data_IF_162338848277
#
_entry.id   IF_162338848277
#
_cell.length_a   1.000
_cell.length_b   1.000
_cell.length_c   1.000
_cell.angle_alpha   90.00
_cell.angle_beta   90.00
_cell.angle_gamma   90.00
#
_symmetry.space_group_name_H-M   'P 1'
#
loop_
_entity.id
_entity.type
_entity.pdbx_description
1 polymer ?
#
# COMPACT_ATOMS: atom_id res chain seq x y z
N UNK A 1 -7.11 -23.62 2.64
CA UNK A 1 -5.86 -23.04 3.56
C UNK A 1 -4.53 -24.39 4.26
N UNK A 2 -3.47 -23.88 3.69
CA UNK A 2 -2.65 -24.72 4.09
C UNK A 2 -1.55 -24.71 4.84
N UNK A 3 -1.20 -25.93 5.76
CA UNK A 3 0.34 -25.84 6.56
C UNK A 3 1.17 -25.62 6.07
N UNK A 4 2.14 -24.46 6.35
CA UNK A 4 3.47 -24.14 6.10
C UNK A 4 4.54 -24.52 7.42
N UNK A 5 5.49 -24.41 6.64
CA UNK A 5 6.67 -24.20 7.79
C UNK A 5 6.84 -22.69 7.67
N UNK A 6 6.94 -22.23 9.53
CA UNK A 6 7.23 -20.87 9.57
C UNK A 6 8.69 -20.10 9.10
N UNK A 7 8.70 -18.50 8.46
CA UNK A 7 9.49 -18.67 7.54
C UNK A 7 10.65 -18.52 8.49
N UNK A 8 11.63 -18.97 7.60
CA UNK A 8 13.39 -18.41 8.97
C UNK A 8 13.24 -16.82 8.70
N UNK A 9 13.96 -16.53 9.79
CA UNK A 9 14.28 -14.99 10.13
C UNK A 9 15.42 -14.80 9.38
N UNK A 10 15.82 -14.25 8.55
CA UNK A 10 16.82 -13.43 7.56
C UNK A 10 17.83 -12.49 8.20
N UNK A 11 18.72 -12.43 8.21
CA UNK A 11 20.11 -11.82 8.89
C UNK A 11 19.24 -10.10 9.24
N UNK A 12 18.39 -9.92 8.02
CA UNK A 12 17.71 -8.39 8.25
C UNK A 12 16.43 -8.14 8.15
N UNK A 13 16.11 -8.97 8.31
CA UNK A 13 14.51 -9.27 8.16
C UNK A 13 14.01 -9.46 9.77
N UNK A 14 12.47 -9.31 9.64
CA UNK A 14 11.59 -9.41 10.55
C UNK A 14 11.14 -10.43 10.62
N UNK A 15 10.87 -11.34 11.88
CA UNK A 15 9.06 -12.04 11.75
C UNK A 15 8.17 -11.64 12.72
N UNK A 16 7.41 -11.68 11.74
CA UNK A 16 6.22 -10.60 12.75
C UNK A 16 4.98 -11.86 12.63
N UNK A 17 4.20 -12.23 13.90
CA UNK A 17 3.07 -12.34 14.41
C UNK A 17 1.86 -11.62 14.08
N UNK A 18 1.42 -12.31 12.90
CA UNK A 18 0.30 -11.13 12.39
C UNK A 18 -1.33 -11.88 13.24
N UNK A 19 -1.25 -10.41 13.97
CA UNK A 19 -2.31 -10.33 14.73
C UNK A 19 -3.71 -9.80 13.89
N UNK A 20 -3.91 -9.18 12.97
CA UNK A 20 -4.83 -8.53 12.21
C UNK A 20 -4.32 -8.18 10.54
N UNK A 21 -5.40 -8.72 9.81
CA UNK A 21 -4.30 -8.75 8.34
C UNK A 21 -5.78 -7.23 7.71
N UNK A 22 -5.48 -6.74 6.52
CA UNK A 22 -6.72 -5.74 5.65
C UNK A 22 -6.46 -6.27 4.66
N UNK A 23 -7.96 -6.27 3.86
CA UNK A 23 -8.28 -6.74 2.70
C UNK A 23 -7.89 -5.66 1.59
N UNK A 24 -7.24 -5.50 0.08
CA UNK A 24 -7.02 -5.03 -0.56
C UNK A 24 -7.23 -5.37 -2.35
N UNK A 25 -7.82 -4.72 -2.84
CA UNK A 25 -7.97 -5.32 -4.20
C UNK A 25 -6.64 -6.53 -5.11
N UNK A 26 -5.95 -6.14 -4.41
CA UNK A 26 -4.81 -6.53 -5.27
C UNK A 26 -4.69 -7.69 -4.96
N UNK A 27 -5.15 -8.48 -3.72
CA UNK A 27 -5.14 -9.79 -3.44
C UNK A 27 -6.30 -10.52 -4.20
N UNK A 28 -7.34 -9.49 -4.53
CA UNK A 28 -8.37 -10.52 -5.55
C UNK A 28 -7.52 -10.45 -6.89
N UNK A 29 -6.72 -9.88 -7.58
CA UNK A 29 -6.14 -9.31 -8.45
C UNK A 29 -4.93 -10.64 -8.71
N UNK A 30 -4.24 -10.66 -7.73
CA UNK A 30 -3.50 -12.45 -7.32
C UNK A 30 -4.32 -13.17 -7.34
N UNK A 31 -4.85 -13.50 -7.03
CA UNK A 31 -6.06 -14.83 -6.93
C UNK A 31 -6.70 -15.10 -8.46
N UNK A 32 -6.81 -13.83 -9.11
CA UNK A 32 -7.13 -13.96 -10.74
C UNK A 32 -6.21 -14.06 -11.92
N UNK A 33 -4.78 -14.11 -11.27
CA UNK A 33 -4.00 -14.13 -12.29
C UNK A 33 -3.74 -12.83 -13.04
N UNK A 34 -4.21 -11.38 -12.72
CA UNK A 34 -4.81 -10.80 -13.51
C UNK A 34 -3.71 -9.40 -12.83
N UNK A 35 -2.67 -8.41 -13.62
CA UNK A 35 -3.14 -8.84 -15.31
C UNK A 35 -2.13 -9.71 -15.88
N UNK A 36 -1.30 -10.64 -14.95
CA UNK A 36 -0.16 -11.49 -14.88
C UNK A 36 0.02 -12.16 -13.99
N UNK A 37 0.01 -13.65 -14.20
CA UNK A 37 -0.08 -14.46 -12.53
C UNK A 37 1.00 -13.87 -11.99
N UNK A 38 0.56 -14.00 -10.66
CA UNK A 38 1.84 -13.77 -9.29
C UNK A 38 2.74 -15.28 -9.93
N UNK A 39 2.54 -16.52 -9.82
CA UNK A 39 3.17 -17.31 -9.81
C UNK A 39 3.91 -17.55 -10.59
N UNK A 40 3.48 -16.40 -11.95
CA UNK A 40 5.02 -16.95 -13.19
C UNK A 40 5.29 -15.44 -12.99
N UNK A 41 5.57 -14.17 -12.33
CA UNK A 41 6.21 -13.13 -11.58
C UNK A 41 7.21 -14.22 -10.66
N UNK A 42 7.06 -14.62 -9.80
CA UNK A 42 7.91 -14.66 -8.52
C UNK A 42 8.47 -16.45 -8.44
N UNK A 43 8.03 -17.59 -9.21
CA UNK A 43 8.37 -18.76 -10.11
C UNK A 43 8.66 -19.41 -8.56
N UNK A 44 7.43 -19.68 -8.06
CA UNK A 44 6.73 -20.32 -6.82
C UNK A 44 5.64 -20.82 -7.69
N UNK A 45 5.44 -21.97 -6.44
CA UNK A 45 4.28 -22.57 -6.31
C UNK A 45 3.15 -22.65 -5.24
N UNK A 46 3.35 -21.55 -4.90
CA UNK A 46 2.16 -20.75 -3.74
C UNK A 46 2.48 -19.82 -3.94
N UNK A 47 1.28 -19.09 -3.11
CA UNK A 47 1.31 -17.63 -3.26
C UNK A 47 0.94 -17.11 -2.07
N UNK A 48 1.04 -16.59 -1.05
CA UNK A 48 0.73 -15.55 0.39
C UNK A 48 -0.07 -14.51 0.05
N UNK A 49 -0.90 -14.30 -0.19
CA UNK A 49 -1.38 -12.78 -0.58
C UNK A 49 -1.64 -12.16 0.37
N UNK A 50 -1.97 -10.70 1.00
CA UNK A 50 -2.05 -9.75 1.97
C UNK A 50 -0.83 -8.77 1.95
N UNK A 51 -1.21 -7.64 1.75
CA UNK A 51 -0.47 -6.78 1.78
C UNK A 51 -0.48 -5.66 2.89
N UNK A 52 -1.05 -5.45 3.91
CA UNK A 52 -1.69 -4.75 5.23
C UNK A 52 -1.82 -6.17 6.65
N UNK A 53 -0.72 -5.67 6.99
CA UNK A 53 -1.36 -6.34 8.61
C UNK A 53 -0.88 -4.91 9.77
N UNK A 54 -0.75 -5.39 11.19
CA UNK A 54 -0.79 -5.37 12.51
C UNK A 54 -0.12 -6.84 12.94
N UNK A 55 1.02 -6.61 13.85
CA UNK A 55 1.10 -7.94 14.37
C UNK A 55 2.37 -6.92 15.22
N UNK A 56 2.71 -8.30 16.04
CA UNK A 56 3.76 -8.68 16.98
C UNK A 56 5.51 -9.31 16.41
N UNK A 57 6.53 -8.48 16.74
CA UNK A 57 7.95 -8.93 16.39
C UNK A 57 7.71 -10.14 17.35
N UNK A 58 7.67 -10.81 16.59
CA UNK A 58 8.44 -12.88 17.00
C UNK A 58 9.64 -13.14 17.26
N UNK A 59 10.68 -12.65 15.77
CA UNK A 59 12.00 -13.04 15.65
C UNK A 59 12.51 -11.48 14.77
N UNK A 60 14.09 -11.24 15.41
CA UNK A 60 14.67 -10.51 14.80
C UNK A 60 16.09 -10.93 14.13
N UNK A 61 16.17 -10.30 12.34
CA UNK A 61 17.52 -10.87 12.17
C UNK A 61 18.99 -10.18 12.94
N UNK A 62 19.57 -11.21 12.98
CA UNK A 62 21.26 -10.59 13.56
C UNK A 62 21.59 -9.37 13.68
N UNK A 63 21.38 -8.57 12.45
CA UNK A 63 21.84 -7.29 11.85
C UNK A 63 20.47 -5.99 12.64
N UNK A 64 19.94 -6.73 12.87
CA UNK A 64 18.08 -5.81 13.15
C UNK A 64 18.91 -5.05 14.32
N UNK A 65 18.92 -3.80 14.36
CA UNK A 65 18.58 -3.08 15.89
C UNK A 65 17.87 -2.10 16.62
N UNK A 66 16.94 -1.82 15.56
CA UNK A 66 15.89 -1.02 15.61
C UNK A 66 14.61 -1.78 16.13
N UNK A 67 14.46 -2.82 15.89
CA UNK A 67 13.40 -4.06 16.80
C UNK A 67 13.75 -4.61 17.88
N UNK A 68 12.74 -4.84 18.60
CA UNK A 68 12.48 -6.15 19.58
C UNK A 68 11.38 -7.07 19.69
N UNK A 69 11.72 -8.30 20.07
CA UNK A 69 10.58 -9.17 20.23
C UNK A 69 9.27 -8.43 21.40
N UNK A 70 8.51 -8.59 20.48
CA UNK A 70 6.83 -7.90 21.40
C UNK A 70 7.13 -6.55 21.37
N UNK A 71 7.69 -6.02 20.27
CA UNK A 71 7.39 -4.56 19.55
C UNK A 71 6.08 -4.89 18.80
N UNK A 72 4.90 -3.74 19.22
CA UNK A 72 3.64 -3.66 18.53
C UNK A 72 4.09 -3.05 16.85
N UNK A 73 3.44 -3.52 15.52
CA UNK A 73 4.47 -2.91 14.20
C UNK A 73 2.97 -3.29 13.54
N UNK A 74 3.21 -2.33 12.51
CA UNK A 74 2.59 -2.59 11.39
C UNK A 74 3.54 -2.40 9.59
N UNK A 75 2.81 -2.87 8.69
CA UNK A 75 3.83 -3.04 7.69
C UNK A 75 3.59 -2.53 6.85
N UNK A 76 4.86 -1.65 5.59
CA UNK A 76 5.17 -0.97 4.92
C UNK A 76 4.75 -1.83 3.79
N UNK A 77 3.91 -1.83 2.62
CA UNK A 77 3.66 -2.84 1.30
C UNK A 77 5.27 -2.40 0.45
N UNK A 78 6.06 -1.65 0.48
CA UNK A 78 7.00 -2.25 -0.28
C UNK A 78 7.85 -2.55 -0.11
N UNK A 79 8.42 -3.22 -0.82
CA UNK A 79 9.62 -4.56 -1.26
C UNK A 79 10.58 -3.64 -1.80
N UNK A 80 11.91 -3.31 -0.94
CA UNK A 80 13.23 -3.19 -1.73
C UNK A 80 13.96 -4.36 -2.54
N UNK A 81 14.72 -4.23 -3.75
CA UNK A 81 15.73 -4.96 -3.73
C UNK A 81 16.70 -5.32 -3.40
N UNK A 82 17.14 -6.62 -2.65
CA UNK A 82 18.43 -6.83 -2.45
C UNK A 82 20.10 -6.50 -2.90
N UNK A 83 19.54 -6.04 -3.85
CA UNK A 83 21.27 -5.58 -4.88
C UNK A 83 21.28 -4.18 -4.14
N UNK A 84 22.46 -3.90 -4.09
CA UNK A 84 22.82 -2.77 -2.80
C UNK A 84 23.23 -1.78 -4.35
N UNK A 85 22.28 -0.43 -4.42
CA UNK A 85 22.04 0.76 -5.12
C UNK A 85 23.93 1.31 -6.26
N UNK A 86 24.40 0.45 -6.57
CA UNK A 86 25.57 0.60 -7.38
C UNK A 86 25.45 1.73 -8.33
N UNK A 87 24.12 2.61 -8.49
CA UNK A 87 23.93 3.65 -9.42
C UNK A 87 23.48 4.81 -8.97
N UNK A 88 23.48 4.85 -7.64
CA UNK A 88 23.35 6.06 -7.08
C UNK A 88 23.90 7.45 -7.87
N UNK A 89 24.24 7.75 -8.52
CA UNK A 89 25.04 8.80 -8.76
C UNK A 89 24.89 10.24 -7.82
N UNK A 90 26.02 10.05 -6.89
CA UNK A 90 26.14 11.04 -6.07
C UNK A 90 26.03 12.71 -7.00
N UNK A 91 25.06 13.42 -7.23
CA UNK A 91 24.86 14.56 -8.07
C UNK A 91 24.78 15.15 -7.24
N UNK A 92 25.78 16.09 -6.40
CA UNK A 92 25.50 17.63 -5.83
C UNK A 92 24.77 17.41 -4.63
N UNK A 93 24.84 17.14 -3.53
CA UNK A 93 24.71 17.54 -2.31
C UNK A 93 22.89 17.73 -1.62
N UNK A 94 22.11 17.38 -2.63
CA UNK A 94 21.02 17.22 -2.25
C UNK A 94 20.41 15.82 -1.28
N UNK A 95 20.28 15.10 -0.01
CA UNK A 95 19.45 14.16 0.22
C UNK A 95 18.13 13.70 -0.56
N UNK A 96 18.48 13.17 -1.62
CA UNK A 96 17.96 12.54 -2.37
C UNK A 96 16.94 11.43 -1.47
N UNK A 97 15.92 11.86 -0.79
CA UNK A 97 14.80 11.19 -0.16
C UNK A 97 14.62 9.31 -1.33
N UNK A 98 15.40 8.62 -0.67
CA UNK A 98 15.27 7.51 -1.24
C UNK A 98 13.84 6.59 -1.31
N UNK A 99 13.70 6.60 -2.43
CA UNK A 99 11.94 6.33 -2.34
C UNK A 99 12.19 4.93 -3.20
N UNK A 100 12.13 3.71 -2.33
CA UNK A 100 12.29 2.57 -2.93
C UNK A 100 11.05 1.82 -4.17
N UNK A 101 9.76 2.91 -4.01
CA UNK A 101 9.30 2.64 -4.95
C UNK A 101 9.56 3.23 -6.97
N UNK A 102 11.20 3.49 -6.80
CA UNK A 102 11.57 4.01 -7.92
C UNK A 102 12.43 2.87 -8.81
N UNK A 103 13.21 2.75 -7.56
CA UNK A 103 14.31 1.21 -8.43
C UNK A 103 13.05 0.09 -9.37
N UNK A 104 13.89 -0.65 -9.77
CA UNK A 104 13.76 -0.99 -11.24
C UNK A 104 13.10 -2.38 -10.88
N UNK A 105 13.24 -2.38 -9.60
CA UNK A 105 12.93 -4.14 -8.75
C UNK A 105 11.96 -3.99 -7.84
N UNK A 106 11.09 -2.39 -7.42
CA UNK A 106 10.22 -2.54 -6.72
C UNK A 106 9.14 -2.86 -6.73
N UNK A 107 8.80 -3.54 -5.81
CA UNK A 107 7.37 -4.78 -5.38
C UNK A 107 6.73 -4.39 -4.42
N UNK A 108 5.54 -5.02 -4.80
CA UNK A 108 4.71 -4.92 -3.41
C UNK A 108 4.19 -6.26 -2.78
N UNK A 109 4.16 -6.52 -1.34
CA UNK A 109 4.76 -7.28 -0.66
C UNK A 109 2.94 -8.14 -0.76
N UNK A 110 3.24 -9.69 -1.23
CA UNK A 110 2.44 -10.25 -0.67
C UNK A 110 1.08 -9.66 -2.20
N UNK A 111 1.81 -9.04 -3.45
CA UNK A 111 0.98 -9.20 -4.15
C UNK A 111 1.94 -9.85 -5.34
N UNK A 112 3.56 -9.34 -5.99
CA UNK A 112 4.59 -9.43 -6.67
C UNK A 112 5.90 -10.40 -5.39
N UNK A 113 5.17 -10.24 -4.57
CA UNK A 113 6.34 -11.09 -3.92
C UNK A 113 5.41 -12.33 -3.38
N UNK A 114 5.91 -13.72 -3.09
CA UNK A 114 5.56 -14.59 -2.38
C UNK A 114 4.22 -15.08 -1.18
N UNK A 115 5.14 -14.03 -0.37
CA UNK A 115 4.82 -14.34 0.86
C UNK A 115 4.16 -13.33 1.54
N UNK A 116 2.71 -13.08 1.47
CA UNK A 116 1.98 -11.81 2.14
C UNK A 116 1.71 -12.12 3.87
N UNK A 117 0.67 -11.62 4.24
CA UNK A 117 0.31 -11.79 5.24
C UNK A 117 -1.00 -11.95 5.77
N UNK A 118 -1.46 -12.68 4.54
CA UNK A 118 -2.75 -13.99 5.00
C UNK A 118 -2.28 -15.05 5.29
N UNK A 119 -1.32 -15.30 6.60
CA UNK A 119 -0.57 -15.91 7.27
C UNK A 119 -0.82 -16.08 8.67
N UNK A 120 -0.06 -16.84 9.56
CA UNK A 120 -0.26 -16.76 11.43
C UNK A 120 1.36 -15.92 11.21
N UNK A 121 2.17 -16.26 10.61
CA UNK A 121 3.82 -15.70 10.15
C UNK A 121 4.36 -15.05 9.04
N UNK A 122 4.63 -13.95 8.83
CA UNK A 122 5.28 -12.88 7.59
C UNK A 122 6.43 -12.84 8.18
N UNK A 123 7.46 -12.91 6.85
CA UNK A 123 8.67 -12.00 6.96
C UNK A 123 9.05 -11.21 6.31
N UNK A 124 9.42 -10.09 6.73
CA UNK A 124 9.40 -8.86 6.13
C UNK A 124 11.09 -8.37 6.57
N UNK A 125 11.10 -7.30 5.23
CA UNK A 125 12.43 -6.31 5.58
C UNK A 125 12.48 -5.17 6.65
N UNK A 126 13.38 -5.51 7.17
CA UNK A 126 13.67 -4.32 8.28
C UNK A 126 12.93 -3.03 7.92
N UNK A 127 13.17 -2.18 6.89
CA UNK A 127 12.78 -0.82 6.27
C UNK A 127 11.02 -0.92 6.13
N UNK A 128 10.64 -2.08 6.18
CA UNK A 128 9.15 -2.63 6.25
C UNK A 128 8.68 -1.78 6.89
N UNK A 129 9.28 -2.00 8.49
CA UNK A 129 8.48 -2.22 9.67
C UNK A 129 8.26 -0.85 10.38
N UNK A 130 7.29 -0.59 11.16
CA UNK A 130 6.57 1.13 11.47
C UNK A 130 5.99 0.48 12.93
N UNK A 131 6.34 1.58 13.81
CA UNK A 131 5.61 1.38 14.92
C UNK A 131 4.03 1.27 14.96
N UNK A 132 3.38 0.15 15.07
CA UNK A 132 1.88 0.51 15.52
C UNK A 132 1.34 1.82 16.41
N UNK A 133 0.45 2.22 15.32
CA UNK A 133 -0.07 3.73 16.60
C UNK A 133 -1.02 2.90 17.55
N UNK A 134 -0.70 3.89 18.74
CA UNK A 134 -0.86 3.50 20.18
C UNK A 134 -2.72 3.59 19.77
N UNK A 135 -3.10 4.08 19.81
CA UNK A 135 -4.49 4.95 19.61
C UNK A 135 -5.31 4.17 18.71
N UNK A 136 -4.62 3.15 17.85
CA UNK A 136 -5.11 2.19 17.19
C UNK A 136 -5.49 0.97 17.34
N UNK A 137 -6.99 -0.20 17.40
CA UNK A 137 -6.87 -1.09 17.64
C UNK A 137 -5.84 -1.93 16.80
N UNK A 138 -5.82 -3.31 16.76
CA UNK A 138 -5.38 -4.43 15.62
C UNK A 138 -5.98 -4.24 14.40
N UNK A 139 -7.23 -3.93 14.11
CA UNK A 139 -7.83 -4.46 13.16
C UNK A 139 -7.98 -2.97 12.14
N UNK A 140 -7.70 -1.82 12.79
CA UNK A 140 -7.57 -0.13 12.72
C UNK A 140 -6.12 0.03 11.84
N UNK A 141 -5.42 -0.63 12.60
CA UNK A 141 -3.84 -0.43 12.23
C UNK A 141 -3.12 -1.34 11.05
N UNK A 142 -4.26 -2.79 10.78
CA UNK A 142 -3.89 -3.97 9.56
C UNK A 142 -4.41 -2.99 8.73
N UNK A 143 -5.47 -1.95 8.75
CA UNK A 143 -6.65 -1.67 7.40
C UNK A 143 -6.50 -0.21 6.62
N UNK A 144 -5.17 0.17 7.23
CA UNK A 144 -5.02 1.52 6.23
C UNK A 144 -3.34 1.96 5.47
N UNK A 145 -2.51 0.85 5.71
CA UNK A 145 -0.90 0.87 5.77
C UNK A 145 -1.42 1.26 4.08
N UNK A 146 -1.62 0.54 3.31
CA UNK A 146 -0.86 0.24 1.92
C UNK A 146 -1.90 1.61 1.34
N UNK A 147 -2.82 1.40 1.67
CA UNK A 147 -3.67 2.64 0.68
C UNK A 147 -3.75 4.05 1.20
N UNK A 148 -3.03 4.41 2.95
CA UNK A 148 -2.81 5.80 3.36
C UNK A 148 -1.17 6.29 2.63
N UNK A 149 -0.27 4.89 2.94
CA UNK A 149 1.00 5.71 2.21
C UNK A 149 1.08 5.79 0.69
N UNK A 150 0.54 4.80 -0.31
CA UNK A 150 -0.06 5.21 -1.31
C UNK A 150 -0.49 6.55 -1.72
N UNK A 151 -1.52 7.11 -1.12
CA UNK A 151 -2.19 8.73 -0.96
C UNK A 151 -1.36 9.33 -0.75
N UNK A 152 -0.56 9.10 0.43
CA UNK A 152 0.66 10.15 1.16
C UNK A 152 1.63 10.66 -0.03
N UNK A 153 2.25 9.30 -0.95
CA UNK A 153 3.10 9.31 -1.67
C UNK A 153 2.79 10.00 -2.76
N UNK A 154 2.03 10.15 -3.63
CA UNK A 154 0.95 10.20 -4.82
C UNK A 154 1.01 11.89 -4.50
N UNK A 155 0.29 12.15 -2.93
CA UNK A 155 -0.08 13.70 -3.00
C UNK A 155 1.13 14.75 -2.87
N UNK A 156 1.32 14.39 -1.22
CA UNK A 156 2.68 14.92 -1.07
C UNK A 156 3.83 14.96 -1.93
N UNK A 157 4.36 13.69 -1.87
CA UNK A 157 5.88 13.16 -2.46
C UNK A 157 5.95 13.78 -3.86
N UNK A 158 5.40 13.33 -4.76
CA UNK A 158 4.93 13.25 -6.03
C UNK A 158 4.45 14.80 -6.52
N UNK A 159 3.25 14.53 -5.85
CA UNK A 159 2.07 15.38 -7.03
C UNK A 159 2.26 17.00 -6.09
N UNK A 160 3.15 17.26 -4.79
CA UNK A 160 3.62 18.28 -3.74
C UNK A 160 2.59 19.58 -3.90
N UNK A 161 1.05 18.51 -3.50
CA UNK A 161 -0.33 19.52 -3.40
C UNK A 161 -0.40 20.07 -2.52
N UNK A 162 -0.60 21.77 -2.98
CA UNK A 162 -0.51 23.05 -2.07
C UNK A 162 -1.82 23.67 -1.53
N UNK A 163 -1.97 23.95 -0.25
CA UNK A 163 -3.25 24.57 -0.08
C UNK A 163 -3.76 25.55 -0.96
N UNK A 164 -5.15 25.45 -1.29
CA UNK A 164 -6.27 26.05 -2.06
C UNK A 164 -5.98 25.32 -3.82
N UNK A 165 -5.19 24.33 -3.84
CA UNK A 165 -5.23 23.51 -4.70
C UNK A 165 -6.06 22.74 -5.51
N UNK A 166 -6.70 22.45 -6.57
CA UNK A 166 -8.36 21.27 -6.70
C UNK A 166 -7.70 20.36 -6.81
N UNK A 167 -7.90 19.00 -6.37
CA UNK A 167 -7.08 17.96 -6.60
C UNK A 167 -8.62 16.79 -7.30
N UNK A 168 -8.68 16.51 -8.20
CA UNK A 168 -9.75 15.63 -8.44
C UNK A 168 -9.41 14.27 -8.24
N UNK A 169 -10.62 13.51 -7.29
CA UNK A 169 -10.07 12.05 -6.74
C UNK A 169 -11.06 10.92 -7.12
N UNK A 170 -10.65 10.18 -8.50
CA UNK A 170 -11.54 9.70 -9.20
C UNK A 170 -11.55 8.07 -7.86
N UNK A 171 -12.75 7.44 -8.17
CA UNK A 171 -13.33 6.29 -7.53
C UNK A 171 -12.73 6.72 -5.34
N UNK A 172 -13.33 7.61 -5.32
CA UNK A 172 -12.83 8.69 -4.07
C UNK A 172 -13.59 8.36 -2.86
N UNK A 173 -14.74 7.29 -2.88
CA UNK A 173 -15.26 6.14 -1.48
C UNK A 173 -14.26 4.83 -1.49
N UNK A 174 -13.33 4.35 -2.63
CA UNK A 174 -12.25 3.36 -2.22
C UNK A 174 -11.36 3.35 -1.59
N UNK A 175 -10.64 2.21 -0.74
CA UNK A 175 -9.32 2.51 -0.40
C UNK A 175 -8.52 3.42 -0.45
N UNK A 176 -8.06 3.69 -1.52
CA UNK A 176 -7.13 5.06 -2.03
C UNK A 176 -8.04 6.15 -1.53
N UNK A 177 -9.03 6.36 -1.90
CA UNK A 177 -9.28 7.29 -2.08
C UNK A 177 -9.96 8.41 -0.82
N UNK A 178 -10.57 7.37 -0.29
CA UNK A 178 -10.70 8.12 0.84
C UNK A 178 -9.49 8.36 2.37
N UNK A 179 -8.29 8.00 2.10
CA UNK A 179 -7.47 9.38 2.22
C UNK A 179 -6.67 9.95 1.37
N UNK A 180 -7.21 9.61 0.13
CA UNK A 180 -6.57 11.27 -0.59
C UNK A 180 -7.56 12.27 0.29
N UNK A 181 -9.11 12.13 0.10
CA UNK A 181 -9.68 13.01 0.49
C UNK A 181 -9.53 13.80 1.67
N UNK A 182 -9.03 12.93 2.67
CA UNK A 182 -8.45 13.23 4.45
C UNK A 182 -7.12 14.21 3.89
N UNK A 183 -5.97 13.34 3.27
CA UNK A 183 -5.07 14.66 2.87
C UNK A 183 -5.11 15.43 2.16
N UNK A 184 -5.83 15.54 1.32
CA UNK A 184 -6.52 16.86 0.77
C UNK A 184 -7.21 17.95 1.59
N UNK A 185 -7.94 17.16 2.42
CA UNK A 185 -8.11 18.12 3.71
C UNK A 185 -7.52 18.57 4.64
N UNK A 186 -6.29 17.48 4.94
CA UNK A 186 -5.25 18.37 6.07
C UNK A 186 -4.75 19.34 5.36
N UNK A 187 -4.56 18.95 4.17
CA UNK A 187 -2.87 20.36 3.35
C UNK A 187 -4.07 21.31 3.24
N UNK A 188 -5.43 21.80 3.30
CA UNK A 188 -5.98 22.88 3.22
C UNK A 188 -6.28 22.97 1.21
N UNK A 189 -6.44 21.59 0.51
CA UNK A 189 -6.53 21.47 -1.00
C UNK A 189 -8.11 21.51 -1.00
N UNK A 190 -8.21 21.52 -1.99
CA UNK A 190 -10.02 21.48 -2.38
C UNK A 190 -10.21 20.28 -3.56
N UNK A 191 -10.24 19.13 -2.59
CA UNK A 191 -10.70 17.80 -3.02
C UNK A 191 -12.07 18.01 -3.86
N UNK A 192 -12.13 17.29 -4.94
CA UNK A 192 -13.29 16.62 -5.84
C UNK A 192 -13.83 15.55 -6.22
N UNK A 193 -14.74 15.02 -5.64
CA UNK A 193 -14.65 12.98 -5.24
C UNK A 193 -15.32 12.89 -6.58
N UNK A 194 -15.24 11.74 -7.60
CA UNK A 194 -15.73 11.18 -8.05
C UNK A 194 -15.91 9.49 -8.12
N UNK A 195 -17.30 9.45 -7.86
CA UNK A 195 -17.90 8.06 -7.54
C UNK A 195 -18.97 7.74 -8.40
N UNK A 196 -19.24 6.19 -8.03
CA UNK A 196 -20.23 5.89 -9.18
C UNK A 196 -21.68 5.87 -8.51
N UNK A 197 -21.98 6.13 -7.58
CA UNK A 197 -23.43 6.30 -7.29
C UNK A 197 -24.12 7.05 -5.65
N UNK A 198 -24.90 7.90 -5.41
CA UNK A 198 -25.18 8.83 -5.05
C UNK A 198 -25.12 8.37 -3.34
N UNK A 199 -25.63 7.37 -3.06
CA UNK A 199 -24.75 6.76 -1.31
C UNK A 199 -23.58 6.94 -1.34
N UNK A 200 -23.00 6.90 -1.88
CA UNK A 200 -21.21 7.57 -1.56
C UNK A 200 -20.56 9.14 -1.48
N UNK A 201 -21.81 10.02 -1.41
CA UNK A 201 -21.52 11.36 -2.00
C UNK A 201 -21.69 12.15 -0.27
N UNK A 202 -22.33 11.12 0.59
CA UNK A 202 -22.05 11.60 1.97
C UNK A 202 -20.91 11.31 2.47
N UNK A 203 -20.32 10.05 2.80
CA UNK A 203 -18.99 9.70 3.24
C UNK A 203 -17.95 10.78 2.14
N UNK A 204 -17.66 11.02 1.04
CA UNK A 204 -17.46 12.04 0.71
C UNK A 204 -17.08 13.08 1.29
N UNK A 205 -17.92 14.03 1.78
CA UNK A 205 -18.49 15.05 2.12
C UNK A 205 -17.71 15.35 3.48
N UNK A 206 -18.28 14.79 4.36
CA UNK A 206 -17.48 13.74 5.55
C UNK A 206 -16.06 13.56 5.91
N UNK A 207 -15.68 12.88 4.60
CA UNK A 207 -14.35 12.65 4.44
C UNK A 207 -13.28 14.44 3.77
N UNK A 208 -13.82 15.37 3.75
CA UNK A 208 -13.36 16.50 2.88
C UNK A 208 -13.64 17.33 1.63
N UNK A 209 -14.42 16.59 0.96
CA UNK A 209 -14.36 16.45 -0.38
C UNK A 209 -15.70 18.23 -0.66
N UNK A 210 -14.94 18.86 -1.06
CA UNK A 210 -15.79 19.78 -1.37
C UNK A 210 -17.01 19.95 -2.56
N UNK A 211 -16.86 19.10 -3.39
CA UNK A 211 -17.29 18.70 -4.58
C UNK A 211 -17.22 17.21 -5.04
N UNK A 212 -18.88 16.63 -5.12
CA UNK A 212 -18.85 15.36 -5.55
C UNK A 212 -19.95 15.27 -6.71
N UNK A 213 -18.97 14.25 -7.75
CA UNK A 213 -19.89 14.16 -9.15
C UNK A 213 -19.58 12.03 -9.29
N UNK A 214 -21.05 12.39 -9.83
CA UNK A 214 -21.25 11.18 -10.12
C UNK A 214 -20.80 10.51 -11.22
N UNK A 215 -20.16 9.74 -11.84
CA UNK A 215 -19.81 9.33 -13.00
C UNK A 215 -21.18 9.24 -13.69
N UNK A 216 -21.99 8.49 -13.31
CA UNK A 216 -22.70 8.16 -14.31
C UNK A 216 -23.65 9.21 -14.97
N UNK A 217 -23.99 10.26 -14.56
CA UNK A 217 -24.10 11.68 -14.94
C UNK A 217 -23.21 11.94 -15.89
N UNK A 218 -22.18 11.77 -16.60
CA UNK A 218 -21.09 11.84 -17.29
C UNK A 218 -20.76 10.66 -18.68
N UNK A 219 -21.22 10.03 -19.21
CA UNK A 219 -21.52 8.45 -19.85
C UNK A 219 -20.44 8.83 -21.10
N UNK A 220 -19.63 10.50 -21.62
CA UNK A 220 -18.45 10.22 -22.17
C UNK A 220 -17.23 10.26 -21.51
N UNK A 221 -17.19 10.11 -20.39
CA UNK A 221 -16.10 10.19 -19.17
C UNK A 221 -15.83 8.95 -19.11
N UNK A 222 -16.30 7.98 -19.36
CA UNK A 222 -16.04 6.24 -19.73
C UNK A 222 -14.98 5.92 -20.69
N UNK A 223 -13.65 5.71 -20.18
CA UNK A 223 -12.87 5.24 -21.15
C UNK A 223 -13.62 4.45 -22.11
N UNK A 224 -14.14 4.77 -23.50
CA UNK A 224 -14.71 3.81 -24.71
C UNK A 224 -13.32 3.16 -24.78
N UNK A 225 -13.18 1.78 -24.53
CA UNK A 225 -12.58 0.27 -24.74
C UNK A 225 -12.37 0.86 -26.41
N UNK A 226 -11.57 1.19 -27.16
CA UNK A 226 -11.89 1.03 -28.49
C UNK A 226 -12.36 -0.10 -29.09
N UNK A 227 -13.68 0.09 -29.48
CA UNK A 227 -14.19 -1.48 -30.40
C UNK A 227 -13.64 -1.01 -32.04
N UNK A 228 -11.96 -1.92 -31.86
CA UNK A 228 -11.28 -2.09 -32.99
C UNK A 228 -10.42 -3.29 -32.77
N UNK A 229 -11.27 -4.99 -33.21
CA UNK A 229 -10.41 -5.73 -33.35
C UNK A 229 -11.82 -6.70 -33.64
N UNK A 230 -12.34 -6.42 -34.89
CA UNK A 230 -12.97 -7.48 -35.34
C UNK A 230 -11.56 -8.74 -36.00
#
# INVERSE_FOLDING_TARGET
>A
EEIMPVPECGPNDVLVLVVATGVNFNGVWAGLGEPISVLDVHKQDHHIAGSDCSGIVWDVGINVKSWKKGDEVIIHCGVESEEPHSNMTKSSGDFISYDPMVGKQAQIWGYETPNGCFAQFTRVQVQQVLKKPKNLDWADAASYALCYFTAYRMLITKAKVEPGEVVLVWGAAGGLGVFALQICKMLGAKAIAVVSSEDKFQICKDLGAVGVINRKDFPNLAYKKNETEE
#
